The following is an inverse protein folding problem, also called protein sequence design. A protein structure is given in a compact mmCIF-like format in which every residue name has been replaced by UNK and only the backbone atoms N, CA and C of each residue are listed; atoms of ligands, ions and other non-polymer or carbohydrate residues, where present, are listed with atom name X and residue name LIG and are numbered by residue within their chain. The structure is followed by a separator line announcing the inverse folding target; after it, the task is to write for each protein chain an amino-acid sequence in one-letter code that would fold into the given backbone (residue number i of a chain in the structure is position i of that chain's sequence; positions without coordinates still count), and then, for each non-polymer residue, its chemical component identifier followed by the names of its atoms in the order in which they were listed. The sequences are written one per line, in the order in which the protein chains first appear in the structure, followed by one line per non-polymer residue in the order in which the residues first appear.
data_IF_005291699431
#
_entry.id   IF_005291699431
#
_cell.length_a   1.000
_cell.length_b   1.000
_cell.length_c   1.000
_cell.angle_alpha   90.00
_cell.angle_beta   90.00
_cell.angle_gamma   90.00
#
_symmetry.space_group_name_H-M   'P 1'
#
loop_
_entity.id
_entity.type
_entity.pdbx_description
1 polymer ?
#
# COMPACT_ATOMS: atom_id res chain seq x y z
N UNK A 1 34.63 27.22 -39.99
CA UNK A 1 35.60 26.46 -39.98
C UNK A 1 36.84 26.71 -39.16
N UNK A 2 37.28 26.66 -37.98
CA UNK A 2 38.38 26.65 -36.87
C UNK A 2 38.26 26.24 -36.07
N UNK A 3 38.94 25.08 -35.29
CA UNK A 3 38.66 24.05 -34.03
C UNK A 3 40.35 24.98 -33.80
N UNK A 4 40.24 25.05 -32.09
CA UNK A 4 41.03 25.22 -31.32
C UNK A 4 40.64 23.92 -30.06
N UNK A 5 41.65 23.46 -29.22
CA UNK A 5 41.44 22.73 -28.35
C UNK A 5 41.82 22.59 -27.05
N UNK A 6 41.39 21.96 -25.97
CA UNK A 6 41.98 21.34 -24.93
C UNK A 6 42.71 22.12 -23.59
N UNK A 7 41.58 21.60 -22.93
CA UNK A 7 42.12 21.28 -21.14
C UNK A 7 42.54 22.17 -20.23
N UNK A 8 42.01 22.05 -19.29
CA UNK A 8 42.48 21.83 -17.65
C UNK A 8 41.56 21.96 -16.73
N UNK A 9 41.61 21.22 -15.96
CA UNK A 9 42.90 20.15 -15.10
C UNK A 9 42.07 19.56 -13.41
N UNK A 10 42.29 18.49 -13.58
CA UNK A 10 41.80 17.63 -12.39
C UNK A 10 43.07 17.78 -11.41
N UNK A 11 42.57 18.42 -9.94
CA UNK A 11 43.49 18.19 -8.93
C UNK A 11 43.39 16.53 -8.05
N UNK A 12 44.24 16.08 -8.34
CA UNK A 12 44.80 14.69 -7.32
C UNK A 12 45.01 15.52 -5.57
N UNK A 13 45.27 15.32 -4.74
CA UNK A 13 45.51 14.28 -3.44
C UNK A 13 45.82 15.60 -2.84
N UNK A 14 46.21 15.79 -1.23
CA UNK A 14 46.95 15.73 0.03
C UNK A 14 46.07 14.71 1.07
N UNK A 15 46.41 13.84 1.54
CA UNK A 15 46.08 13.10 2.98
C UNK A 15 46.61 14.20 4.35
N UNK A 16 45.93 14.70 5.32
CA UNK A 16 46.44 15.00 6.47
C UNK A 16 45.70 14.20 7.50
N UNK A 17 46.19 13.70 7.95
CA UNK A 17 45.72 12.68 9.46
C UNK A 17 46.29 13.74 10.17
N UNK A 18 45.00 14.26 11.32
CA UNK A 18 44.95 14.80 12.83
C UNK A 18 44.08 13.48 13.59
N UNK A 19 45.31 13.01 14.55
CA UNK A 19 44.83 12.20 15.86
C UNK A 19 44.85 13.46 17.09
N UNK A 20 42.83 14.16 16.98
CA UNK A 20 42.98 14.51 17.97
C UNK A 20 42.23 13.33 18.82
N UNK A 21 42.19 12.92 20.07
CA UNK A 21 41.28 12.26 21.07
C UNK A 21 40.47 13.19 21.76
N UNK A 22 39.19 13.05 21.82
CA UNK A 22 38.17 13.24 22.68
C UNK A 22 37.76 11.93 23.84
N UNK A 23 38.20 11.41 24.87
CA UNK A 23 37.17 10.67 25.21
C UNK A 23 36.03 11.60 25.94
N UNK A 24 34.88 11.08 25.81
CA UNK A 24 34.05 11.23 26.47
C UNK A 24 32.73 10.90 26.40
N UNK A 25 32.64 9.45 27.56
CA UNK A 25 30.92 8.72 27.66
C UNK A 25 30.21 9.17 27.22
N UNK A 26 29.68 7.60 26.34
CA UNK A 26 28.32 6.99 26.16
C UNK A 26 27.26 8.06 26.56
N UNK A 27 26.48 8.52 25.29
CA UNK A 27 24.83 8.47 25.36
C UNK A 27 24.85 8.08 23.64
N UNK A 28 24.82 6.60 23.59
CA UNK A 28 23.52 5.59 22.64
C UNK A 28 22.58 6.29 22.84
N UNK A 29 21.75 7.68 21.62
CA UNK A 29 20.96 7.62 21.34
C UNK A 29 20.78 6.92 19.82
N UNK A 30 19.90 5.47 19.76
CA UNK A 30 19.20 4.88 18.75
C UNK A 30 18.86 6.32 17.86
N UNK A 31 19.60 6.26 17.01
CA UNK A 31 19.36 7.15 15.45
C UNK A 31 18.20 5.56 15.29
N UNK A 32 17.20 6.15 15.63
CA UNK A 32 15.94 4.99 14.99
C UNK A 32 16.06 5.47 13.12
N UNK A 33 16.27 5.40 12.38
CA UNK A 33 16.11 5.45 10.98
C UNK A 33 15.09 4.37 10.58
N UNK A 34 13.67 5.41 11.03
CA UNK A 34 12.34 5.33 10.62
C UNK A 34 12.80 4.85 8.94
N UNK A 35 13.19 3.22 8.61
CA UNK A 35 12.78 2.79 7.22
C UNK A 35 11.69 2.55 7.13
N UNK A 36 10.95 3.63 6.44
CA UNK A 36 9.50 3.66 5.89
C UNK A 36 9.49 2.67 5.15
N UNK A 37 8.89 1.59 5.54
CA UNK A 37 9.15 -0.21 5.09
C UNK A 37 8.34 0.55 2.77
N UNK A 38 9.15 0.25 2.23
CA UNK A 38 8.84 0.29 1.20
C UNK A 38 7.31 -0.88 0.56
N UNK A 39 6.56 -0.28 -0.39
CA UNK A 39 5.44 -1.32 -0.27
C UNK A 39 5.97 -2.51 -1.38
N UNK A 40 5.80 -3.97 -0.84
CA UNK A 40 5.98 -4.97 -1.56
C UNK A 40 4.71 -5.22 -2.39
N UNK A 41 5.25 -5.07 -3.65
CA UNK A 41 4.31 -5.44 -4.82
C UNK A 41 4.49 -6.68 -5.29
N UNK A 42 3.46 -7.78 -4.46
CA UNK A 42 3.74 -9.22 -4.87
C UNK A 42 2.29 -9.14 -6.11
N UNK A 43 2.56 -10.03 -7.08
CA UNK A 43 2.22 -10.09 -8.30
C UNK A 43 1.38 -11.13 -8.21
N UNK A 44 1.46 -11.75 -7.12
CA UNK A 44 0.24 -13.18 -6.80
C UNK A 44 0.48 -13.36 -5.41
N UNK A 45 -0.98 -13.66 -4.90
CA UNK A 45 -1.04 -13.47 -3.69
C UNK A 45 -2.48 -12.69 -3.17
N UNK A 46 -2.91 -12.49 -3.94
CA UNK A 46 -4.54 -11.53 -3.82
C UNK A 46 -5.70 -12.33 -3.24
N UNK A 47 -5.96 -13.47 -3.86
CA UNK A 47 -6.89 -14.08 -3.86
C UNK A 47 -6.86 -14.88 -2.44
N UNK A 48 -6.00 -15.37 -1.89
CA UNK A 48 -5.10 -15.97 -0.42
C UNK A 48 -5.53 -14.57 0.75
N UNK A 49 -4.78 -13.63 0.33
CA UNK A 49 -5.32 -12.69 0.96
C UNK A 49 -6.60 -12.47 1.42
N UNK A 50 -7.61 -12.35 0.30
CA UNK A 50 -8.77 -12.26 0.34
C UNK A 50 -9.60 -13.15 1.02
N UNK A 51 -9.04 -14.43 1.05
CA UNK A 51 -9.83 -16.12 1.52
C UNK A 51 -9.64 -15.80 2.80
N UNK A 52 -8.21 -15.10 3.14
CA UNK A 52 -7.94 -15.27 4.99
C UNK A 52 -8.71 -14.56 5.66
N UNK A 53 -9.83 -13.51 5.30
CA UNK A 53 -10.59 -12.55 5.49
C UNK A 53 -12.17 -13.06 5.21
N UNK A 54 -12.63 -14.31 4.42
CA UNK A 54 -13.83 -14.72 4.45
C UNK A 54 -14.01 -13.80 2.97
N UNK A 55 -13.45 -13.36 2.02
CA UNK A 55 -14.30 -12.63 0.70
C UNK A 55 -13.72 -13.60 -0.18
N UNK A 56 -14.31 -13.93 -1.00
CA UNK A 56 -14.44 -14.39 -2.04
C UNK A 56 -13.94 -13.27 -3.83
N UNK A 57 -13.10 -14.25 -4.52
CA UNK A 57 -12.86 -12.81 -5.28
C UNK A 57 -13.39 -13.49 -6.70
N UNK A 58 -14.17 -12.33 -7.60
CA UNK A 58 -14.46 -12.42 -8.30
C UNK A 58 -14.69 -13.75 -9.24
N UNK A 59 -15.12 -14.41 -10.37
CA UNK A 59 -14.82 -15.33 -11.53
C UNK A 59 -13.88 -14.89 -12.43
N UNK A 60 -14.13 -13.77 -12.90
CA UNK A 60 -13.90 -13.05 -14.05
C UNK A 60 -12.66 -12.02 -13.47
N UNK A 61 -11.63 -11.98 -13.24
CA UNK A 61 -10.53 -11.20 -12.67
C UNK A 61 -9.29 -11.42 -13.43
N UNK A 62 -8.86 -9.88 -14.23
CA UNK A 62 -7.24 -9.30 -14.69
C UNK A 62 -6.40 -8.45 -13.47
N UNK A 63 -5.44 -8.75 -13.99
CA UNK A 63 -4.91 -7.49 -13.14
C UNK A 63 -4.56 -7.42 -11.94
N UNK A 64 -4.70 -8.94 -10.98
CA UNK A 64 -4.59 -8.98 -9.75
C UNK A 64 -3.28 -8.29 -9.00
N UNK A 65 -2.97 -7.47 -8.05
CA UNK A 65 -2.09 -7.58 -7.43
C UNK A 65 -2.11 -7.36 -5.57
N UNK A 66 -1.43 -7.36 -5.04
CA UNK A 66 -1.26 -7.84 -4.01
C UNK A 66 0.09 -6.40 -3.23
N UNK A 67 -0.61 -5.29 -2.76
CA UNK A 67 0.33 -4.66 -1.96
C UNK A 67 0.52 -4.78 -0.52
N UNK A 68 1.22 -5.26 0.20
CA UNK A 68 1.29 -4.87 1.42
C UNK A 68 2.60 -5.09 2.19
N UNK A 69 2.43 -4.46 3.24
CA UNK A 69 3.48 -4.26 4.13
C UNK A 69 4.03 -5.29 4.30
N UNK A 70 5.87 -5.36 4.50
CA UNK A 70 6.74 -6.43 4.78
C UNK A 70 6.37 -6.69 6.35
N UNK A 71 5.89 -6.01 7.22
CA UNK A 71 5.74 -6.19 8.66
C UNK A 71 4.34 -6.82 8.77
N UNK A 72 4.08 -8.17 9.11
CA UNK A 72 2.38 -8.66 9.11
C UNK A 72 2.16 -8.42 10.25
N UNK A 73 3.16 -7.92 11.69
CA UNK A 73 2.21 -7.51 12.71
C UNK A 73 1.91 -6.05 12.76
N UNK A 74 1.46 -5.41 11.19
CA UNK A 74 0.71 -4.07 11.40
C UNK A 74 -0.74 -4.39 11.49
N UNK A 75 -1.69 -2.86 11.68
CA UNK A 75 -2.54 -3.50 11.72
C UNK A 75 -3.55 -3.92 10.15
N UNK A 76 -2.71 -3.50 9.14
CA UNK A 76 -2.68 -2.49 8.07
C UNK A 76 -2.27 -4.28 7.07
N UNK A 77 -3.09 -4.89 6.48
CA UNK A 77 -2.49 -5.91 5.94
C UNK A 77 -2.38 -6.29 4.72
N UNK A 78 -2.92 -4.83 3.87
CA UNK A 78 -2.61 -4.95 2.24
C UNK A 78 -3.70 -4.22 1.66
N UNK A 79 -3.78 -3.86 0.23
CA UNK A 79 -4.87 -3.61 -0.80
C UNK A 79 -4.52 -4.44 -1.48
N UNK A 80 -5.75 -5.41 -2.07
CA UNK A 80 -5.70 -5.96 -3.09
C UNK A 80 -6.19 -5.47 -4.77
N UNK A 81 -6.10 -5.27 -5.64
CA UNK A 81 -6.59 -4.58 -6.41
C UNK A 81 -6.26 -5.47 -7.91
N UNK A 82 -7.78 -5.49 -8.26
CA UNK A 82 -8.09 -6.30 -9.35
C UNK A 82 -9.15 -5.46 -9.90
N UNK A 83 -9.43 -5.88 -11.59
CA UNK A 83 -10.60 -5.93 -12.63
C UNK A 83 -11.21 -6.92 -12.60
N UNK A 84 -12.88 -6.76 -12.71
CA UNK A 84 -14.01 -7.41 -12.95
C UNK A 84 -15.06 -6.90 -12.94
N UNK A 85 -16.07 -7.32 -13.45
CA UNK A 85 -17.23 -7.01 -14.11
C UNK A 85 -17.81 -6.31 -12.55
N UNK A 86 -18.32 -5.20 -12.27
CA UNK A 86 -19.08 -4.50 -11.17
C UNK A 86 -20.41 -5.46 -10.43
N UNK A 87 -21.01 -6.12 -11.31
CA UNK A 87 -21.89 -7.04 -10.71
C UNK A 87 -20.91 -8.12 -9.68
N UNK A 88 -20.40 -8.68 -10.69
CA UNK A 88 -19.61 -9.61 -10.07
C UNK A 88 -19.18 -9.74 -8.70
N UNK A 89 -18.54 -8.33 -8.46
CA UNK A 89 -17.71 -8.06 -7.37
C UNK A 89 -18.94 -7.47 -6.31
N UNK A 90 -19.76 -7.18 -6.64
CA UNK A 90 -21.11 -7.11 -5.81
C UNK A 90 -21.86 -8.27 -5.34
N UNK A 91 -21.99 -9.06 -5.94
CA UNK A 91 -22.80 -10.63 -5.76
C UNK A 91 -21.98 -11.35 -5.43
N UNK A 92 -20.35 -11.83 -5.39
CA UNK A 92 -19.56 -12.63 -5.08
C UNK A 92 -18.76 -11.94 -3.86
N UNK A 93 -18.61 -10.88 -3.89
CA UNK A 93 -16.88 -10.31 -2.70
C UNK A 93 -17.96 -9.89 -1.64
N UNK A 94 -18.65 -8.54 -2.04
CA UNK A 94 -19.73 -7.98 -1.46
C UNK A 94 -20.70 -9.05 -0.55
N UNK A 95 -20.73 -10.15 -0.98
CA UNK A 95 -22.18 -10.90 -0.85
C UNK A 95 -22.34 -10.76 0.97
N UNK A 96 -21.82 -11.30 1.35
CA UNK A 96 -21.89 -11.24 2.55
C UNK A 96 -21.27 -10.45 3.59
N UNK A 97 -21.01 -9.16 3.24
CA UNK A 97 -20.66 -8.16 3.92
C UNK A 97 -21.68 -7.15 4.82
N UNK A 98 -21.33 -6.65 5.88
CA UNK A 98 -22.58 -6.24 6.59
C UNK A 98 -22.98 -5.13 5.89
N UNK A 99 -22.58 -3.96 5.42
CA UNK A 99 -22.66 -2.47 5.28
C UNK A 99 -22.43 -2.49 3.87
N UNK A 100 -23.58 -2.12 2.98
CA UNK A 100 -23.39 -2.01 1.49
C UNK A 100 -23.87 -0.58 0.79
N UNK A 101 -23.13 0.11 0.56
CA UNK A 101 -23.85 1.33 -0.25
C UNK A 101 -22.73 1.52 -1.63
N UNK A 102 -23.42 1.53 -3.27
CA UNK A 102 -22.96 1.45 -4.42
C UNK A 102 -23.07 2.86 -5.28
N UNK A 103 -23.87 3.49 -4.48
CA UNK A 103 -24.63 5.05 -5.15
C UNK A 103 -23.92 5.78 -4.15
N UNK A 104 -23.34 5.85 -3.42
CA UNK A 104 -22.70 6.94 -2.44
C UNK A 104 -21.24 6.89 -2.19
N UNK A 105 -20.09 7.82 -2.43
CA UNK A 105 -19.13 7.64 -1.93
C UNK A 105 -18.69 7.10 -0.72
N UNK A 106 -17.40 6.43 -0.47
CA UNK A 106 -17.48 5.16 0.11
C UNK A 106 -17.11 5.46 1.43
N UNK A 107 -17.24 5.41 2.81
CA UNK A 107 -17.02 6.03 4.58
C UNK A 107 -15.92 4.85 4.61
N UNK A 108 -14.79 5.54 4.63
CA UNK A 108 -13.79 5.15 4.91
C UNK A 108 -12.95 5.49 6.91
N UNK A 109 -14.14 5.26 7.42
CA UNK A 109 -14.05 5.81 8.65
C UNK A 109 -13.34 4.51 9.27
N UNK A 110 -11.87 5.24 10.51
CA UNK A 110 -11.05 4.17 11.18
C UNK A 110 -9.84 3.58 10.39
N UNK A 111 -9.72 3.99 8.74
CA UNK A 111 -8.60 3.53 8.01
C UNK A 111 -7.42 5.09 8.39
N UNK A 112 -6.62 4.58 8.49
CA UNK A 112 -5.39 5.48 7.91
C UNK A 112 -5.23 6.54 6.47
N UNK A 113 -5.44 6.65 6.24
CA UNK A 113 -5.68 7.48 4.89
C UNK A 113 -4.22 7.48 4.37
N UNK A 114 -3.26 7.99 4.97
CA UNK A 114 -1.76 7.75 4.88
C UNK A 114 -0.94 6.92 4.05
N UNK A 115 -1.04 5.56 5.30
CA UNK A 115 -0.90 4.45 5.25
C UNK A 115 -1.55 4.09 3.90
N UNK A 116 -2.83 3.75 3.49
CA UNK A 116 -3.01 2.99 2.53
C UNK A 116 -3.22 3.22 1.36
N UNK A 117 -2.71 4.99 0.84
CA UNK A 117 -2.86 5.76 -0.22
C UNK A 117 -1.02 5.15 -0.91
N UNK A 118 0.01 5.41 0.48
CA UNK A 118 0.92 4.35 -0.43
C UNK A 118 1.32 2.82 -0.98
N UNK A 119 0.02 2.48 -0.60
CA UNK A 119 -0.26 0.87 -0.91
C UNK A 119 -0.88 1.08 -2.48
N UNK A 120 -1.69 1.89 -2.74
CA UNK A 120 -2.44 1.95 -4.17
C UNK A 120 -1.89 3.40 -4.92
N UNK A 121 -1.73 3.21 -6.64
CA UNK A 121 -0.99 4.06 -7.42
C UNK A 121 -1.89 4.08 -8.66
N UNK A 122 -2.51 4.35 -9.25
CA UNK A 122 -2.31 6.23 -8.84
C UNK A 122 -3.45 6.07 -7.55
N UNK A 123 -3.50 7.36 -6.97
CA UNK A 123 -4.58 7.65 -5.69
C UNK A 123 -6.01 7.26 -5.96
N UNK A 124 -6.84 6.76 -5.18
CA UNK A 124 -8.37 6.11 -5.59
C UNK A 124 -9.00 7.79 -5.53
N UNK A 125 -9.87 8.14 -6.11
CA UNK A 125 -10.79 9.15 -6.38
C UNK A 125 -12.13 8.76 -5.56
N UNK A 126 -12.30 8.96 -4.89
CA UNK A 126 -13.30 8.04 -3.67
C UNK A 126 -15.09 8.67 -4.40
N UNK A 127 -15.27 9.42 -5.12
CA UNK A 127 -16.53 9.73 -5.87
C UNK A 127 -16.70 8.85 -7.53
N UNK A 128 -15.48 8.17 -7.94
CA UNK A 128 -15.50 6.86 -8.63
C UNK A 128 -16.34 6.15 -8.27
N UNK A 129 -16.01 5.53 -6.37
CA UNK A 129 -16.62 4.22 -6.51
C UNK A 129 -17.66 4.65 -5.65
N UNK A 130 -18.70 3.14 -5.64
CA UNK A 130 -19.14 2.78 -3.93
C UNK A 130 -18.64 1.99 -2.92
N UNK A 131 -19.30 1.28 -2.34
CA UNK A 131 -18.09 0.46 -1.53
C UNK A 131 -19.50 -0.58 -0.55
N UNK A 132 -18.78 -2.04 -0.06
CA UNK A 132 -18.96 -2.69 0.79
C UNK A 132 -18.08 -2.67 1.95
N UNK A 133 -18.75 -2.90 3.54
CA UNK A 133 -17.24 -2.93 4.40
C UNK A 133 -18.25 -3.83 5.46
N UNK A 134 -17.18 -4.24 6.31
CA UNK A 134 -17.46 -4.91 7.21
C UNK A 134 -16.44 -4.24 8.69
N UNK A 135 -17.29 -4.97 10.17
CA UNK A 135 -15.48 -4.65 10.96
C UNK A 135 -16.33 -5.70 11.88
N UNK A 136 -15.63 -7.17 11.94
CA UNK A 136 -16.41 -8.43 12.74
C UNK A 136 -14.65 -8.65 13.53
N UNK A 137 -15.28 -9.21 14.79
CA UNK A 137 -14.10 -10.17 15.45
C UNK A 137 -12.80 -9.36 14.81
N UNK A 138 -12.60 -8.26 15.34
CA UNK A 138 -11.27 -7.91 15.22
C UNK A 138 -11.00 -7.27 13.60
N UNK A 139 -11.54 -7.71 12.53
CA UNK A 139 -11.00 -7.67 11.22
C UNK A 139 -11.82 -6.63 10.62
N UNK A 140 -11.04 -5.86 9.87
CA UNK A 140 -12.09 -4.71 8.54
C UNK A 140 -11.53 -4.69 7.20
N UNK A 141 -12.81 -4.95 6.41
CA UNK A 141 -12.63 -4.71 5.00
C UNK A 141 -13.31 -4.28 4.64
N UNK A 142 -12.98 -3.07 3.71
CA UNK A 142 -13.61 -1.91 2.67
C UNK A 142 -13.16 -2.69 1.35
N UNK A 143 -14.47 -2.91 0.44
CA UNK A 143 -14.07 -3.16 -0.66
C UNK A 143 -14.43 -1.96 -1.59
N UNK A 144 -13.97 -0.93 -2.55
CA UNK A 144 -13.99 -0.50 -3.13
C UNK A 144 -14.62 -0.52 -4.13
N UNK A 145 -15.98 -0.39 -4.80
CA UNK A 145 -16.15 -1.10 -6.20
C UNK A 145 -16.67 0.23 -6.71
N UNK A 146 -16.11 0.15 -8.49
CA UNK A 146 -15.90 0.80 -8.93
C UNK A 146 -17.90 1.32 -9.96
N UNK A 147 -17.63 2.55 -9.98
CA UNK A 147 -19.29 2.93 -10.99
C UNK A 147 -18.64 2.62 -12.10
N UNK A 148 -17.75 2.22 -12.89
CA UNK A 148 -17.45 2.53 -14.51
C UNK A 148 -17.17 0.52 -14.70
N UNK A 149 -17.32 -0.11 -15.09
CA UNK A 149 -16.82 -1.15 -15.51
C UNK A 149 -15.48 -0.48 -16.25
N UNK A 150 -14.75 -1.98 -16.12
CA UNK A 150 -13.14 -2.09 -16.45
C UNK A 150 -12.25 -1.05 -15.50
N UNK A 151 -12.99 -0.37 -14.75
CA UNK A 151 -11.57 0.32 -13.42
C UNK A 151 -11.52 -0.78 -12.41
N UNK A 152 -10.27 -0.08 -11.61
CA UNK A 152 -10.03 -1.56 -10.54
C UNK A 152 -10.68 -1.60 -9.13
N UNK A 153 -11.32 -2.46 -8.59
CA UNK A 153 -11.19 -2.51 -7.30
C UNK A 153 -10.40 -2.82 -6.66
N UNK A 154 -10.42 -2.00 -5.16
CA UNK A 154 -9.96 -2.57 -4.63
C UNK A 154 -10.09 -3.36 -3.06
N UNK A 155 -9.70 -3.39 -2.60
CA UNK A 155 -10.12 -4.35 -1.03
C UNK A 155 -9.27 -3.89 -0.03
N UNK A 156 -9.19 -3.50 0.86
CA UNK A 156 -8.27 -2.92 1.84
C UNK A 156 -8.80 -3.35 2.96
N UNK A 157 -7.39 -4.25 3.74
CA UNK A 157 -7.58 -5.30 4.24
C UNK A 157 -7.03 -4.79 5.89
N UNK A 158 -7.45 -4.76 6.76
CA UNK A 158 -7.07 -4.32 8.01
C UNK A 158 -7.32 -5.55 9.13
N UNK A 159 -6.45 -6.06 10.09
CA UNK A 159 -5.95 -6.83 10.88
C UNK A 159 -6.42 -6.17 12.67
N UNK A 160 -7.03 -5.36 13.18
CA UNK A 160 -7.04 -4.53 13.98
C UNK A 160 -6.47 -5.43 15.51
N UNK A 161 -6.36 -7.25 15.46
CA UNK A 161 -5.91 -7.73 16.64
C UNK A 161 -4.37 -7.88 17.17
N UNK A 162 -3.95 -6.93 15.77
CA UNK A 162 -2.53 -6.43 16.13
C UNK A 162 -2.07 -5.24 16.41
N UNK A 163 -1.15 -4.87 17.03
CA UNK A 163 -0.80 -3.78 17.91
C UNK A 163 -0.10 -2.40 16.90
#
# INVERSE_FOLDING_TARGET
MTRLQQSCAIPLLASVAVLTGCSSTKSHHPVTTSTTAEPELKGAGGREAMASFGLEMPTNVQHEQLAQPHDDSLRFQGVVTFVAPRQQVIEQTCKNLQHKSFDEPPILQGIDYTLYRSYVFPPIDFDNYGSCYQFTSGRKINVLVPRINGDPTHVILYDMRFR
#
